data_IF_924635848905
#
_entry.id   IF_924635848905
#
_cell.length_a   1.000
_cell.length_b   1.000
_cell.length_c   1.000
_cell.angle_alpha   90.00
_cell.angle_beta   90.00
_cell.angle_gamma   90.00
#
_symmetry.space_group_name_H-M   'P 1'
#
loop_
_entity.id
_entity.type
_entity.pdbx_description
1 polymer ?
#
# COMPACT_ATOMS: atom_id res chain seq x y z
N UNK A 1 11.91 24.14 6.01
CA UNK A 1 11.71 23.10 6.09
C UNK A 1 12.07 22.16 5.05
N UNK A 2 11.90 23.27 3.78
CA UNK A 2 12.57 22.27 2.24
C UNK A 2 13.94 22.52 2.16
N UNK A 3 14.97 23.58 2.54
CA UNK A 3 15.95 23.38 2.92
C UNK A 3 16.64 22.60 3.58
N UNK A 4 15.87 21.84 4.58
CA UNK A 4 16.67 20.91 5.61
C UNK A 4 16.59 19.47 4.91
N UNK A 5 15.18 19.44 3.87
CA UNK A 5 15.25 18.59 3.44
C UNK A 5 16.11 18.18 1.87
N UNK A 6 16.10 19.38 1.34
CA UNK A 6 17.22 19.16 0.24
C UNK A 6 18.50 18.80 0.38
N UNK A 7 19.07 19.56 1.90
CA UNK A 7 20.58 19.21 2.24
C UNK A 7 20.71 17.42 2.21
N UNK A 8 19.34 17.14 3.32
CA UNK A 8 19.42 15.46 3.47
C UNK A 8 19.14 14.98 2.20
N UNK A 9 18.91 15.41 0.81
CA UNK A 9 18.87 14.47 -0.30
C UNK A 9 20.18 14.52 -0.67
N UNK A 10 21.33 15.54 -0.75
CA UNK A 10 21.98 15.77 -1.56
C UNK A 10 23.44 14.83 -1.31
N UNK A 11 23.28 14.61 0.09
CA UNK A 11 24.17 13.79 0.98
C UNK A 11 24.40 12.33 0.52
N UNK A 12 22.96 11.80 0.28
CA UNK A 12 23.20 9.96 0.88
C UNK A 12 22.64 9.24 -0.94
N UNK A 13 23.29 8.53 -0.46
CA UNK A 13 23.63 7.99 -1.70
C UNK A 13 22.31 6.29 -1.48
N UNK A 14 21.73 6.03 0.07
CA UNK A 14 21.13 5.21 0.13
C UNK A 14 19.41 5.59 0.02
N UNK A 15 19.48 7.02 0.03
CA UNK A 15 18.25 7.61 -0.54
C UNK A 15 18.09 7.45 -1.99
N UNK A 16 18.92 7.75 -3.17
CA UNK A 16 18.46 7.71 -4.35
C UNK A 16 18.63 6.14 -4.48
N UNK A 17 19.06 5.42 -4.01
CA UNK A 17 18.93 3.43 -4.43
C UNK A 17 17.65 3.38 -3.92
N UNK A 18 17.30 3.57 -2.78
CA UNK A 18 15.83 3.42 -2.12
C UNK A 18 14.63 4.01 -3.31
N UNK A 19 15.05 5.25 -3.85
CA UNK A 19 13.72 6.13 -4.46
C UNK A 19 14.10 5.23 -5.55
N UNK A 20 15.10 5.30 -6.44
CA UNK A 20 15.25 4.41 -8.13
C UNK A 20 14.92 3.02 -7.68
N UNK A 21 14.91 2.06 -6.90
CA UNK A 21 14.37 0.57 -6.80
C UNK A 21 13.02 1.09 -6.07
N UNK A 22 12.37 1.59 -5.74
CA UNK A 22 10.98 1.90 -5.62
C UNK A 22 10.23 2.22 -6.69
N UNK A 23 10.73 3.35 -7.50
CA UNK A 23 10.73 3.47 -8.70
C UNK A 23 10.46 2.56 -9.69
N UNK A 24 11.86 1.67 -9.66
CA UNK A 24 11.48 0.74 -10.80
C UNK A 24 10.77 -0.52 -10.40
N UNK A 25 10.20 -0.83 -9.19
CA UNK A 25 9.04 -1.95 -8.59
C UNK A 25 7.93 -0.81 -9.17
N UNK A 26 7.76 0.11 -8.82
CA UNK A 26 6.41 0.35 -9.02
C UNK A 26 5.96 0.85 -10.59
N UNK A 27 7.34 0.87 -11.38
CA UNK A 27 7.00 0.93 -12.87
C UNK A 27 6.83 -0.83 -13.59
N UNK A 28 7.69 -1.64 -12.87
CA UNK A 28 7.37 -2.84 -13.15
C UNK A 28 5.75 -3.62 -12.86
N UNK A 29 5.67 -3.02 -12.02
CA UNK A 29 4.22 -3.43 -10.77
C UNK A 29 2.97 -3.01 -12.18
N UNK A 30 3.24 -1.44 -12.53
CA UNK A 30 2.54 -0.43 -13.76
C UNK A 30 2.28 -1.64 -15.18
N UNK A 31 3.90 -2.17 -15.65
CA UNK A 31 4.05 -2.56 -16.75
C UNK A 31 2.97 -4.42 -16.64
N UNK A 32 3.24 -4.95 -15.38
CA UNK A 32 2.30 -6.18 -15.20
C UNK A 32 0.96 -6.10 -15.89
N UNK A 33 0.32 -4.89 -14.35
CA UNK A 33 -0.99 -4.84 -14.83
C UNK A 33 -1.36 -4.38 -16.05
N UNK A 34 -0.88 -3.63 -16.89
CA UNK A 34 -1.41 -3.40 -18.39
C UNK A 34 -1.29 -4.33 -19.25
N UNK A 35 0.27 -5.65 -18.90
CA UNK A 35 0.62 -5.99 -20.10
C UNK A 35 -0.58 -7.61 -19.54
N UNK A 36 -0.83 -7.66 -18.55
CA UNK A 36 -2.39 -8.46 -18.01
C UNK A 36 -3.75 -8.23 -17.81
N UNK A 37 -3.61 -6.95 -18.92
CA UNK A 37 -5.26 -6.83 -19.42
C UNK A 37 -6.14 -7.81 -20.61
N UNK A 38 -5.54 -9.01 -20.59
CA UNK A 38 -6.04 -10.05 -21.42
C UNK A 38 -5.43 -9.32 -23.22
N UNK A 39 -4.60 -10.33 -23.86
CA UNK A 39 -3.71 -10.39 -24.86
C UNK A 39 -3.82 -9.65 -25.71
N UNK A 40 -3.45 -8.24 -25.04
CA UNK A 40 -3.42 -6.68 -25.85
C UNK A 40 -2.92 -7.16 -27.14
N UNK A 41 -2.49 -6.71 -28.49
CA UNK A 41 -1.84 -7.56 -29.20
C UNK A 41 -0.64 -6.29 -30.08
N UNK A 42 -0.56 -4.79 -29.11
CA UNK A 42 0.24 -3.91 -29.29
C UNK A 42 1.13 -4.66 -27.85
N UNK A 43 0.86 -4.66 -26.96
CA UNK A 43 1.81 -4.95 -25.79
C UNK A 43 1.79 -6.44 -25.26
N UNK A 44 2.62 -7.38 -26.26
CA UNK A 44 2.90 -8.75 -25.50
C UNK A 44 4.17 -9.04 -24.70
N UNK A 45 3.31 -9.67 -24.11
CA UNK A 45 4.77 -10.17 -22.88
C UNK A 45 5.99 -10.01 -22.81
N UNK A 46 6.59 -10.36 -24.24
CA UNK A 46 8.08 -10.39 -25.04
C UNK A 46 8.45 -8.34 -24.46
N UNK A 47 7.33 -7.63 -24.96
CA UNK A 47 7.74 -6.44 -24.66
C UNK A 47 7.77 -5.86 -22.91
N UNK A 48 6.79 -6.23 -22.69
CA UNK A 48 6.42 -6.43 -20.82
C UNK A 48 7.68 -6.47 -20.04
N UNK A 49 7.91 -7.63 -20.46
CA UNK A 49 9.21 -8.47 -19.67
C UNK A 49 10.32 -7.75 -19.98
N UNK A 50 10.48 -6.94 -21.43
CA UNK A 50 11.87 -6.37 -21.44
C UNK A 50 12.02 -5.41 -21.01
N UNK A 51 10.48 -4.55 -20.72
CA UNK A 51 10.46 -3.47 -20.08
C UNK A 51 10.90 -3.37 -18.57
N UNK A 52 10.73 -4.57 -18.02
CA UNK A 52 10.65 -4.51 -16.95
C UNK A 52 12.06 -5.19 -16.73
N UNK A 53 12.80 -5.96 -17.18
CA UNK A 53 14.35 -6.23 -17.35
C UNK A 53 15.18 -5.12 -17.05
N UNK A 54 15.06 -4.04 -18.33
CA UNK A 54 15.47 -2.75 -18.48
C UNK A 54 15.45 -1.42 -17.20
N UNK A 55 14.13 -1.54 -16.94
CA UNK A 55 13.77 -0.75 -15.21
C UNK A 55 14.37 -1.38 -14.48
N UNK A 56 14.63 -2.50 -13.90
CA UNK A 56 14.92 -3.25 -12.92
C UNK A 56 16.75 -3.06 -13.28
N UNK A 57 17.03 -3.50 -14.34
CA UNK A 57 19.04 -3.23 -14.61
C UNK A 57 19.15 -1.72 -14.18
N UNK A 58 18.46 -0.59 -14.77
CA UNK A 58 18.38 0.59 -14.53
C UNK A 58 18.46 0.62 -13.00
N UNK A 59 18.09 0.00 -11.97
CA UNK A 59 17.99 0.87 -10.50
C UNK A 59 19.41 0.43 -10.09
N UNK A 60 20.25 -0.48 -11.19
CA UNK A 60 21.61 -1.03 -10.38
C UNK A 60 22.69 0.21 -10.55
N UNK A 61 22.31 0.82 -11.79
CA UNK A 61 23.82 1.96 -11.98
C UNK A 61 23.24 3.18 -11.96
N UNK A 62 21.86 3.51 -12.34
CA UNK A 62 21.18 4.90 -12.28
C UNK A 62 21.81 5.64 -11.05
N UNK A 63 21.26 5.05 -9.81
CA UNK A 63 21.42 5.43 -8.77
C UNK A 63 22.86 6.13 -8.43
N UNK A 64 23.83 5.32 -9.30
CA UNK A 64 25.76 5.29 -9.19
C UNK A 64 25.75 6.72 -9.81
N UNK A 65 25.34 6.62 -11.27
CA UNK A 65 25.21 7.37 -12.30
C UNK A 65 24.69 8.88 -11.58
N UNK A 66 23.52 8.73 -11.45
CA UNK A 66 23.10 10.13 -10.22
C UNK A 66 24.19 10.23 -9.49
N UNK A 67 24.63 9.81 -8.58
CA UNK A 67 25.51 10.23 -7.70
C UNK A 67 27.00 11.00 -8.05
N UNK A 68 27.53 10.49 -8.71
CA UNK A 68 28.79 10.62 -9.58
C UNK A 68 28.66 11.83 -10.69
N UNK A 69 27.63 12.33 -10.83
CA UNK A 69 26.83 13.53 -11.73
C UNK A 69 26.67 14.73 -10.91
N UNK A 70 26.12 14.51 -9.46
CA UNK A 70 25.87 15.58 -8.42
C UNK A 70 27.34 15.97 -7.93
N UNK A 71 28.14 15.31 -7.69
CA UNK A 71 29.73 15.60 -7.24
C UNK A 71 30.58 16.59 -8.07
N UNK A 72 29.44 15.96 -9.34
CA UNK A 72 30.31 17.23 -10.53
C UNK A 72 30.06 17.99 -10.67
N UNK A 73 28.35 18.44 -10.37
CA UNK A 73 27.76 19.78 -9.81
C UNK A 73 27.22 19.86 -11.43
N UNK A 74 26.98 18.50 -12.32
CA UNK A 74 26.42 18.43 -13.36
C UNK A 74 25.36 18.46 -13.56
N UNK A 75 24.30 18.13 -12.64
CA UNK A 75 22.34 17.95 -12.51
C UNK A 75 22.30 18.42 -11.17
N UNK A 76 21.14 19.10 -11.01
CA UNK A 76 19.98 19.23 -9.92
C UNK A 76 19.70 18.07 -9.06
N UNK A 77 19.94 17.70 -7.96
CA UNK A 77 19.13 16.36 -7.45
C UNK A 77 18.12 16.34 -7.22
N UNK A 78 17.37 17.77 -6.40
CA UNK A 78 16.37 18.29 -6.03
C UNK A 78 15.87 18.37 -7.03
N UNK A 79 15.74 18.98 -7.92
CA UNK A 79 15.09 18.61 -8.91
C UNK A 79 14.65 17.34 -9.61
N UNK A 80 15.54 16.16 -9.76
CA UNK A 80 15.59 15.21 -10.15
C UNK A 80 14.63 13.72 -9.48
N UNK A 81 14.97 13.85 -7.86
CA UNK A 81 14.58 13.73 -6.77
C UNK A 81 13.06 13.95 -7.22
N UNK A 82 12.58 14.93 -7.15
CA UNK A 82 10.80 15.46 -7.41
C UNK A 82 10.21 15.22 -8.54
N UNK A 83 11.25 14.58 -9.37
CA UNK A 83 10.77 13.89 -10.86
C UNK A 83 10.55 12.68 -10.59
N UNK A 84 11.49 11.86 -9.63
CA UNK A 84 11.28 10.50 -9.58
C UNK A 84 9.88 9.90 -8.35
N UNK A 85 10.52 11.21 -7.80
CA UNK A 85 9.01 10.94 -6.68
C UNK A 85 7.76 11.22 -7.07
N UNK A 86 7.72 11.79 -7.92
CA UNK A 86 6.03 12.09 -8.57
C UNK A 86 6.30 11.14 -9.72
N UNK A 87 6.93 10.54 -10.27
CA UNK A 87 6.77 9.46 -11.26
C UNK A 87 6.65 7.84 -10.05
N UNK A 88 6.55 8.47 -8.71
CA UNK A 88 6.63 6.92 -8.17
C UNK A 88 5.02 6.83 -7.66
N UNK A 89 4.66 7.71 -6.92
CA UNK A 89 2.76 8.52 -7.01
C UNK A 89 2.08 8.34 -8.05
N UNK A 90 2.70 8.55 -9.36
CA UNK A 90 1.81 8.55 -10.74
C UNK A 90 1.73 7.11 -11.04
N UNK A 91 3.12 6.08 -10.75
CA UNK A 91 2.65 4.58 -10.86
C UNK A 91 1.62 3.99 -10.04
N UNK A 92 1.79 4.45 -8.69
CA UNK A 92 1.09 3.57 -7.32
C UNK A 92 -0.46 4.06 -7.57
N UNK A 93 -0.82 5.40 -7.97
CA UNK A 93 -1.87 5.74 -7.92
C UNK A 93 -2.59 5.34 -8.92
N UNK A 94 -2.36 5.24 -10.57
CA UNK A 94 -2.81 4.84 -11.15
C UNK A 94 -3.25 3.25 -11.53
N UNK A 95 -2.35 2.43 -10.83
CA UNK A 95 -2.43 1.08 -10.37
C UNK A 95 -3.25 0.84 -9.43
N UNK A 96 -3.49 1.48 -8.33
CA UNK A 96 -4.23 1.15 -7.71
C UNK A 96 -6.00 2.06 -8.06
N UNK A 97 -5.81 3.15 -8.69
CA UNK A 97 -6.85 3.69 -9.45
C UNK A 97 -7.86 2.90 -10.37
N UNK A 98 -6.84 1.63 -11.35
CA UNK A 98 -7.23 0.69 -12.26
C UNK A 98 -7.56 -0.57 -11.35
N UNK A 99 -7.26 -1.17 -10.60
CA UNK A 99 -7.85 -1.72 -9.87
C UNK A 99 -9.27 -1.57 -9.27
N UNK A 100 -9.42 -0.50 -8.40
CA UNK A 100 -11.11 0.20 -8.12
C UNK A 100 -11.60 0.49 -9.40
N UNK A 101 -11.68 0.82 -10.61
CA UNK A 101 -12.25 0.30 -11.80
C UNK A 101 -12.37 -0.87 -12.01
N UNK A 102 -11.59 -1.59 -12.18
CA UNK A 102 -12.16 -3.43 -12.55
C UNK A 102 -12.97 -3.58 -11.58
N UNK A 103 -13.41 -3.37 -10.41
CA UNK A 103 -13.96 -3.77 -9.01
C UNK A 103 -15.16 -3.03 -9.68
N UNK A 104 -14.78 -1.72 -9.88
CA UNK A 104 -16.45 -1.09 -10.12
C UNK A 104 -17.37 -1.49 -11.54
N UNK A 105 -16.67 -1.74 -12.16
CA UNK A 105 -16.95 -2.48 -13.72
C UNK A 105 -17.52 -4.09 -13.66
N UNK A 106 -17.28 -4.52 -12.10
CA UNK A 106 -17.81 -5.78 -12.29
C UNK A 106 -16.55 -6.47 -12.78
N UNK A 107 -15.66 -6.39 -13.04
CA UNK A 107 -14.58 -7.27 -13.70
C UNK A 107 -13.77 -7.78 -12.91
N UNK A 108 -13.79 -8.24 -11.50
CA UNK A 108 -13.48 -9.13 -10.25
C UNK A 108 -14.17 -9.77 -9.72
N UNK A 109 -14.13 -10.73 -9.23
CA UNK A 109 -15.47 -11.60 -7.88
C UNK A 109 -16.00 -11.83 -8.85
N UNK A 110 -15.74 -12.32 -9.97
CA UNK A 110 -16.88 -13.48 -10.75
C UNK A 110 -16.18 -14.60 -10.73
N UNK A 111 -16.71 -15.93 -10.14
CA UNK A 111 -16.18 -16.95 -9.97
C UNK A 111 -17.02 -18.09 -11.46
N UNK A 112 -16.36 -18.82 -11.88
CA UNK A 112 -16.62 -19.11 -13.04
C UNK A 112 -17.33 -20.54 -12.94
N UNK A 113 -18.56 -20.65 -13.34
CA UNK A 113 -19.71 -21.91 -13.16
C UNK A 113 -19.46 -23.17 -12.78
N UNK A 114 -18.32 -23.71 -13.20
CA UNK A 114 -17.44 -25.24 -12.77
C UNK A 114 -17.13 -25.21 -11.53
N UNK A 115 -16.44 -23.92 -11.12
CA UNK A 115 -16.11 -23.38 -9.53
C UNK A 115 -17.48 -23.60 -8.88
N UNK A 116 -18.43 -22.93 -9.24
CA UNK A 116 -19.60 -22.00 -8.54
C UNK A 116 -20.23 -23.66 -8.16
N UNK A 117 -20.41 -24.42 -9.07
CA UNK A 117 -21.20 -26.01 -8.30
C UNK A 117 -20.71 -26.53 -7.69
N UNK A 118 -19.22 -26.24 -7.53
CA UNK A 118 -18.37 -27.25 -7.09
C UNK A 118 -18.60 -27.61 -5.15
N UNK A 119 -19.25 -28.34 -4.57
CA UNK A 119 -19.02 -28.86 -3.12
C UNK A 119 -18.14 -27.55 -2.23
N UNK A 120 -18.31 -27.38 -0.99
CA UNK A 120 -17.77 -26.15 -0.04
C UNK A 120 -16.26 -26.48 -0.10
N UNK A 121 -16.53 -27.61 0.68
CA UNK A 121 -15.32 -28.69 1.49
C UNK A 121 -14.13 -28.70 -0.29
N UNK A 122 -13.99 -28.60 -1.61
CA UNK A 122 -13.25 -28.67 -2.47
C UNK A 122 -13.06 -27.34 -2.80
N UNK A 123 -13.48 -26.11 -2.36
CA UNK A 123 -13.49 -24.99 -2.39
C UNK A 123 -11.96 -24.33 -2.27
N UNK A 124 -11.38 -23.64 -2.96
CA UNK A 124 -9.68 -23.41 -2.27
C UNK A 124 -10.09 -22.03 -1.96
N UNK A 125 -8.54 -21.49 -1.37
CA UNK A 125 -9.18 -20.22 -0.29
C UNK A 125 -9.16 -19.05 -1.36
N UNK A 126 -8.71 -19.01 -2.77
CA UNK A 126 -9.10 -18.24 -3.90
C UNK A 126 -10.36 -18.14 -4.04
N UNK A 127 -10.77 -19.08 -4.26
CA UNK A 127 -12.13 -19.09 -4.50
C UNK A 127 -13.54 -18.92 -3.20
N UNK A 128 -13.32 -19.31 -2.28
CA UNK A 128 -13.69 -18.64 -0.55
C UNK A 128 -14.20 -17.25 -1.30
N UNK A 129 -12.20 -16.67 -1.36
CA UNK A 129 -12.38 -15.28 -1.14
C UNK A 129 -13.04 -14.65 -2.77
N UNK A 130 -12.99 -15.24 -3.41
CA UNK A 130 -13.87 -14.32 -4.69
C UNK A 130 -15.23 -14.47 -4.69
N UNK A 131 -16.38 -15.73 -3.81
CA UNK A 131 -17.47 -15.57 -3.09
C UNK A 131 -17.68 -14.76 -2.39
N UNK A 132 -16.87 -14.56 -1.44
CA UNK A 132 -17.09 -13.52 -0.46
C UNK A 132 -17.14 -12.14 -0.69
N UNK A 133 -16.16 -11.71 -1.64
CA UNK A 133 -16.27 -10.33 -2.32
C UNK A 133 -17.43 -10.35 -2.99
N UNK A 134 -17.72 -11.46 -4.16
CA UNK A 134 -18.71 -11.57 -4.68
C UNK A 134 -20.09 -11.30 -4.41
N UNK A 135 -20.39 -12.10 -3.42
CA UNK A 135 -21.56 -11.87 -2.23
C UNK A 135 -22.38 -10.48 -2.32
N UNK A 136 -21.74 -9.44 -2.09
CA UNK A 136 -21.81 -8.11 -1.48
C UNK A 136 -21.57 -7.01 -2.47
N UNK A 137 -22.26 -6.78 -3.48
CA UNK A 137 -21.83 -5.90 -4.93
C UNK A 137 -21.56 -4.09 -4.10
N UNK A 138 -22.40 -4.14 -3.36
CA UNK A 138 -22.01 -2.81 -2.24
C UNK A 138 -20.78 -2.54 -1.23
N UNK A 139 -20.83 -4.00 -1.28
CA UNK A 139 -19.28 -3.76 -0.61
C UNK A 139 -18.22 -4.16 -1.29
N UNK A 140 -18.15 -4.71 -2.56
CA UNK A 140 -17.42 -4.60 -3.66
C UNK A 140 -16.58 -3.04 -4.42
N UNK A 141 -18.00 -2.16 -4.39
CA UNK A 141 -17.99 -0.72 -5.00
C UNK A 141 -17.67 0.38 -3.44
N UNK A 142 -17.69 -0.14 -2.45
CA UNK A 142 -17.04 1.05 -1.42
C UNK A 142 -15.61 0.64 -1.64
N UNK A 143 -15.24 -0.74 -1.37
CA UNK A 143 -13.68 -0.96 -1.67
C UNK A 143 -13.28 -0.41 -2.96
N UNK A 144 -13.54 -0.07 -4.20
CA UNK A 144 -13.41 0.47 -5.50
C UNK A 144 -13.25 1.43 -5.11
N UNK A 145 -14.27 2.12 -4.79
CA UNK A 145 -14.60 4.03 -4.73
C UNK A 145 -12.98 4.30 -3.31
N UNK A 146 -12.57 3.51 -2.63
CA UNK A 146 -11.66 3.79 -1.32
C UNK A 146 -10.33 3.55 -2.14
N UNK A 147 -10.49 2.84 -3.38
CA UNK A 147 -8.80 2.70 -4.17
C UNK A 147 -9.04 3.86 -5.38
N UNK A 148 -9.90 3.74 -6.04
CA UNK A 148 -9.92 5.35 -6.71
C UNK A 148 -9.85 6.28 -5.95
N UNK A 149 -10.54 6.86 -5.14
CA UNK A 149 -10.18 8.30 -4.12
C UNK A 149 -8.89 8.04 -3.51
N UNK A 150 -8.51 7.25 -3.13
CA UNK A 150 -7.26 7.25 -2.46
C UNK A 150 -5.87 7.52 -3.45
N UNK A 151 -6.37 6.40 -4.56
CA UNK A 151 -4.98 7.27 -5.52
C UNK A 151 -4.96 8.09 -5.79
N UNK A 152 -6.26 8.92 -6.69
CA UNK A 152 -6.53 10.33 -6.89
C UNK A 152 -5.55 11.39 -6.24
N UNK A 153 -5.54 11.14 -4.29
CA UNK A 153 -5.43 12.13 -3.20
C UNK A 153 -3.97 12.09 -2.97
N UNK A 154 -3.46 10.58 -3.90
CA UNK A 154 -1.76 10.81 -4.24
C UNK A 154 -1.33 11.38 -4.80
N UNK A 155 -2.16 12.18 -6.19
CA UNK A 155 -1.48 13.21 -7.45
C UNK A 155 -1.82 14.46 -6.64
N UNK A 156 -2.32 14.87 -5.20
CA UNK A 156 -1.88 16.34 -4.63
C UNK A 156 -1.28 16.16 -3.37
N UNK A 157 -0.44 17.32 -3.24
CA UNK A 157 0.81 17.07 -2.73
C UNK A 157 0.19 17.74 -0.88
N UNK A 158 -0.97 17.97 -1.12
CA UNK A 158 -1.89 18.49 0.48
C UNK A 158 -2.55 17.06 0.83
N UNK A 159 -3.21 16.41 -0.22
CA UNK A 159 -3.70 15.31 -0.01
C UNK A 159 -2.78 14.19 0.47
N UNK A 160 -1.63 13.74 0.47
CA UNK A 160 -1.15 12.53 -0.27
C UNK A 160 -0.93 11.42 1.27
N UNK A 161 -0.40 12.82 2.35
CA UNK A 161 -0.34 11.65 3.30
C UNK A 161 -1.83 10.81 4.01
N UNK A 162 -2.94 11.38 3.55
CA UNK A 162 -4.38 11.33 3.34
C UNK A 162 -4.60 9.60 3.04
N UNK A 163 -4.16 10.03 1.78
CA UNK A 163 -4.35 9.16 0.72
C UNK A 163 -3.38 8.03 0.49
N UNK A 164 -2.61 8.21 1.35
CA UNK A 164 -1.23 7.07 1.69
C UNK A 164 -2.35 6.09 2.99
N UNK A 165 -2.35 7.17 3.94
CA UNK A 165 -2.53 5.91 5.11
C UNK A 165 -3.76 5.51 5.14
N UNK A 166 -4.30 5.75 4.41
CA UNK A 166 -6.04 5.19 3.61
C UNK A 166 -5.97 3.87 3.04
N UNK A 167 -5.20 4.21 2.36
CA UNK A 167 -4.63 3.26 1.02
C UNK A 167 -3.50 1.76 1.27
N UNK A 168 -2.79 2.47 2.73
CA UNK A 168 -1.67 1.51 3.07
C UNK A 168 -2.68 0.50 4.02
N UNK A 169 -3.78 1.26 4.48
CA UNK A 169 -4.84 0.42 5.63
C UNK A 169 -5.53 -1.09 4.39
N UNK A 170 -6.52 -0.54 3.85
CA UNK A 170 -6.78 -1.33 2.92
C UNK A 170 -5.92 -2.10 2.06
N UNK A 171 -4.92 -1.89 1.55
CA UNK A 171 -3.68 -2.63 0.92
C UNK A 171 -2.99 -3.64 1.69
N UNK A 172 -2.44 -3.37 2.96
CA UNK A 172 -2.32 -4.57 3.70
C UNK A 172 -3.22 -5.39 4.41
N UNK A 173 -4.62 -5.20 4.34
CA UNK A 173 -5.51 -6.05 4.55
C UNK A 173 -5.39 -7.08 3.31
N UNK A 174 -5.59 -6.98 2.17
CA UNK A 174 -6.13 -7.32 0.93
C UNK A 174 -4.81 -8.01 1.11
N UNK A 175 -3.15 -7.67 1.12
CA UNK A 175 -2.21 -8.46 0.86
C UNK A 175 -1.93 -9.87 2.28
N UNK A 176 -2.20 -9.47 3.53
CA UNK A 176 -2.73 -10.43 4.31
C UNK A 176 -4.05 -11.25 3.60
N UNK A 177 -4.63 -11.33 2.97
CA UNK A 177 -5.78 -12.03 2.26
C UNK A 177 -5.03 -12.97 1.14
N UNK A 178 -4.41 -11.84 0.15
CA UNK A 178 -4.15 -12.96 -0.72
C UNK A 178 -2.72 -14.01 -0.17
N UNK A 179 -1.74 -14.10 0.93
CA UNK A 179 -1.36 -14.45 1.09
C UNK A 179 -1.54 -15.38 2.07
N UNK A 180 -2.30 -15.54 3.05
CA UNK A 180 -3.13 -16.54 3.87
C UNK A 180 -4.64 -17.41 3.21
N UNK A 181 -4.78 -16.79 1.90
CA UNK A 181 -6.12 -17.45 0.96
C UNK A 181 -5.30 -17.79 0.22
N UNK A 182 -3.50 -17.79 -0.41
CA UNK A 182 -3.24 -18.61 -1.42
C UNK A 182 -3.69 -18.20 -2.69
N UNK A 183 -3.47 -16.87 -2.46
CA UNK A 183 -3.96 -16.34 -4.08
C UNK A 183 -3.33 -16.26 -4.72
N UNK A 184 -3.65 -16.76 -6.07
CA UNK A 184 -2.49 -16.44 -7.28
C UNK A 184 -1.53 -15.31 -7.42
N UNK A 185 -0.22 -15.85 -8.03
CA UNK A 185 0.93 -15.01 -7.74
C UNK A 185 0.86 -13.52 -8.41
N UNK A 186 0.78 -13.34 -9.15
CA UNK A 186 0.11 -12.43 -10.01
C UNK A 186 -0.91 -11.31 -8.93
N UNK A 187 -1.78 -11.21 -8.08
CA UNK A 187 -2.44 -11.08 -7.22
C UNK A 187 -1.47 -10.29 -5.81
N UNK A 188 -1.02 -11.76 -5.27
CA UNK A 188 -0.05 -11.53 -4.76
C UNK A 188 1.13 -10.70 -4.52
N UNK A 189 1.66 -10.53 -5.83
CA UNK A 189 2.80 -9.68 -5.75
C UNK A 189 2.33 -8.44 -6.04
N UNK A 190 1.25 -8.19 -7.15
CA UNK A 190 0.51 -6.71 -7.20
C UNK A 190 0.54 -5.69 -5.83
N UNK A 191 -0.40 -7.09 -4.90
CA UNK A 191 -0.41 -6.05 -3.74
C UNK A 191 0.75 -5.82 -2.53
N UNK A 192 2.07 -6.61 -2.82
CA UNK A 192 3.20 -6.21 -2.49
C UNK A 192 3.29 -5.43 -2.19
N UNK A 193 3.49 -5.07 -3.57
CA UNK A 193 4.47 -3.83 -4.27
C UNK A 193 3.87 -2.69 -4.17
N UNK A 194 2.62 -2.24 -4.07
CA UNK A 194 1.69 -1.48 -4.18
C UNK A 194 1.93 -0.81 -2.23
N UNK A 195 1.81 -2.44 -1.69
CA UNK A 195 1.89 -1.73 -0.15
C UNK A 195 3.17 -1.08 0.19
N UNK A 196 4.13 -1.87 -0.65
CA UNK A 196 5.84 -1.20 -0.01
C UNK A 196 5.57 0.02 -0.98
N UNK A 197 5.15 0.34 -1.81
CA UNK A 197 5.27 1.89 -2.91
C UNK A 197 4.77 2.89 -1.70
N UNK A 198 3.42 2.39 -1.11
CA UNK A 198 2.44 3.64 -0.05
C UNK A 198 3.05 3.87 1.30
N UNK A 199 3.75 2.42 2.03
CA UNK A 199 4.52 2.31 2.90
C UNK A 199 5.44 3.57 2.78
N UNK A 200 6.26 3.13 1.67
CA UNK A 200 7.66 4.03 1.05
C UNK A 200 7.17 5.61 1.20
N UNK A 201 5.72 6.09 0.57
CA UNK A 201 5.17 7.22 0.69
C UNK A 201 4.91 7.86 2.28
N UNK A 202 4.69 6.69 3.05
CA UNK A 202 4.03 7.36 4.51
C UNK A 202 5.70 7.52 5.03
N UNK A 203 6.71 6.57 4.75
CA UNK A 203 7.96 6.83 5.63
C UNK A 203 8.46 8.05 5.66
N UNK A 204 8.31 8.44 4.48
CA UNK A 204 8.90 9.93 3.81
C UNK A 204 8.56 10.80 4.37
N UNK A 205 6.83 11.07 5.11
CA UNK A 205 6.59 12.12 5.69
C UNK A 205 6.46 11.57 7.20
N UNK A 206 7.48 10.79 7.86
CA UNK A 206 7.03 9.40 9.00
C UNK A 206 6.74 11.01 10.68
N UNK A 207 8.14 11.94 10.25
CA UNK A 207 7.72 12.66 11.63
C UNK A 207 6.79 13.43 11.76
N UNK A 208 6.05 14.18 10.87
CA UNK A 208 4.48 14.77 10.71
C UNK A 208 3.81 14.00 11.60
N UNK A 209 3.94 12.46 11.14
CA UNK A 209 2.81 11.26 11.43
C UNK A 209 3.08 11.44 13.18
N UNK A 210 4.46 11.03 13.26
CA UNK A 210 4.73 11.08 14.60
C UNK A 210 4.51 12.72 15.38
N UNK A 211 4.79 13.92 15.17
CA UNK A 211 4.03 15.23 16.02
C UNK A 211 2.51 15.21 15.68
N UNK A 212 1.92 14.34 14.37
CA UNK A 212 0.16 14.19 15.03
C UNK A 212 -0.58 13.41 15.93
N UNK A 213 -0.08 12.78 15.99
CA UNK A 213 -0.35 10.94 17.09
C UNK A 213 0.14 11.29 17.77
N UNK A 214 1.80 11.50 18.75
CA UNK A 214 2.24 11.75 19.56
C UNK A 214 2.55 12.75 20.38
N UNK A 215 2.61 13.89 19.49
CA UNK A 215 2.81 15.37 20.51
C UNK A 215 1.60 16.30 20.54
N UNK A 216 0.86 15.85 19.83
CA UNK A 216 -0.70 16.40 19.75
C UNK A 216 -1.31 16.44 21.26
N UNK A 217 -1.23 17.42 21.79
CA UNK A 217 -2.11 17.83 23.02
C UNK A 217 -3.97 17.44 22.95
N UNK A 218 -4.72 16.80 23.89
CA UNK A 218 -5.98 16.76 23.56
C UNK A 218 -6.13 17.91 24.58
N UNK A 219 -7.06 18.72 24.16
CA UNK A 219 -7.69 19.91 25.02
C UNK A 219 -9.26 19.52 25.86
N UNK A 220 -9.40 18.09 26.14
CA UNK A 220 -10.59 17.33 26.72
C UNK A 220 -9.95 17.72 28.29
N UNK A 221 -10.87 17.90 28.76
CA UNK A 221 -10.82 17.79 30.12
C UNK A 221 -10.21 16.82 30.84
N UNK A 222 -9.03 16.52 31.77
CA UNK A 222 -8.33 15.52 32.25
C UNK A 222 -8.89 15.02 33.65
N UNK A 223 -9.39 13.96 33.46
CA UNK A 223 -9.28 13.24 35.66
C UNK A 223 -8.28 13.33 36.06
N UNK A 224 -8.06 14.30 37.26
CA UNK A 224 -6.83 14.05 37.72
C UNK A 224 -7.13 13.23 39.00
N UNK A 225 -6.16 11.72 38.41
CA UNK A 225 -5.93 11.28 39.29
C UNK A 225 -5.15 11.09 40.73
N UNK A 226 -5.83 11.40 41.87
CA UNK A 226 -4.25 11.72 42.89
C UNK A 226 -3.23 10.80 42.93
N UNK A 227 -3.95 9.37 42.45
CA UNK A 227 -2.61 8.34 42.38
C UNK A 227 -2.71 7.87 40.91
N UNK A 228 -1.75 8.10 40.39
CA UNK A 228 -1.07 7.36 39.11
C UNK A 228 -1.14 5.58 38.76
N UNK A 229 -1.06 5.13 40.27
CA UNK A 229 -1.32 3.48 40.17
C UNK A 229 -2.57 3.14 40.01
N UNK A 230 -3.56 3.78 40.60
CA UNK A 230 -5.07 3.69 40.06
C UNK A 230 -5.12 3.60 38.74
N UNK A 231 -4.84 4.76 38.39
CA UNK A 231 -5.40 5.41 36.73
C UNK A 231 -4.67 4.09 36.12
N UNK A 232 -3.23 3.76 36.28
CA UNK A 232 -2.65 2.07 35.38
C UNK A 232 -3.86 1.25 35.34
N UNK A 233 -3.88 1.07 37.08
CA UNK A 233 -4.98 -0.06 37.34
C UNK A 233 -6.38 -0.34 36.78
N UNK A 234 -7.02 0.80 36.09
CA UNK A 234 -8.78 1.37 35.52
C UNK A 234 -7.97 1.05 34.22
N UNK A 235 -6.81 1.58 33.67
CA UNK A 235 -6.45 1.02 32.27
C UNK A 235 -6.40 -0.28 31.94
N UNK A 236 -5.58 -0.99 32.51
CA UNK A 236 -5.49 -2.34 32.82
C UNK A 236 -6.77 -3.56 33.09
N UNK A 237 -7.56 -2.86 34.18
CA UNK A 237 -8.54 -3.56 33.85
C UNK A 237 -9.53 -3.67 33.19
N UNK A 238 -10.06 -3.06 32.21
CA UNK A 238 -10.60 -2.88 30.99
C UNK A 238 -9.99 -3.92 30.09
N UNK A 239 -9.19 -4.11 29.72
CA UNK A 239 -8.12 -5.41 29.00
C UNK A 239 -8.29 -6.62 29.80
N UNK A 240 -8.29 -6.81 30.88
CA UNK A 240 -8.00 -8.10 32.10
C UNK A 240 -9.35 -8.45 32.14
N UNK A 241 -10.75 -7.60 32.36
CA UNK A 241 -11.61 -7.99 32.54
C UNK A 241 -12.73 -8.37 31.24
N UNK A 242 -12.30 -7.97 30.42
CA UNK A 242 -13.29 -8.50 29.14
C UNK A 242 -12.10 -9.47 28.71
N UNK A 243 -11.08 -10.13 28.67
CA UNK A 243 -10.72 -10.85 28.89
C UNK A 243 -10.51 -12.20 29.37
N UNK A 244 -11.33 -11.79 31.02
CA UNK A 244 -11.60 -12.93 31.82
C UNK A 244 -13.19 -13.00 31.41
N UNK A 245 -13.61 -12.17 30.96
CA UNK A 245 -15.63 -12.37 30.65
C UNK A 245 -15.47 -12.87 29.17
N UNK A 246 -14.40 -12.95 28.47
CA UNK A 246 -14.99 -14.20 27.62
C UNK A 246 -14.00 -15.74 27.82
N UNK A 247 -13.16 -15.58 28.28
CA UNK A 247 -12.67 -16.86 29.22
C UNK A 247 -13.85 -17.47 29.69
N UNK A 248 -14.81 -17.09 30.36
CA UNK A 248 -15.80 -17.44 31.10
C UNK A 248 -16.85 -17.24 29.85
N UNK A 249 -17.36 -16.84 29.15
CA UNK A 249 -18.16 -16.99 27.81
C UNK A 249 -17.88 -18.48 27.13
N UNK A 250 -16.10 -18.52 26.44
CA UNK A 250 -15.64 -20.01 26.32
C UNK A 250 -16.04 -21.38 27.26
N UNK A 251 -15.91 -21.05 28.40
CA UNK A 251 -16.44 -22.34 29.38
C UNK A 251 -17.84 -23.15 29.40
N UNK A 252 -18.63 -21.81 28.67
CA UNK A 252 -20.17 -22.59 28.72
C UNK A 252 -20.50 -22.37 27.61
N UNK A 253 -19.52 -22.59 26.62
CA UNK A 253 -19.71 -22.85 24.89
C UNK A 253 -18.43 -24.49 24.78
N UNK A 254 -19.69 -25.33 25.63
CA UNK A 254 -18.98 -26.92 25.30
C UNK A 254 -18.86 -27.12 23.63
#
# INVERSE_FOLDING_TARGET
MLEHSSLEIQNSIWKKFFTTLILGLEFSALLLLLGNGGNIPWFPPVLVFSLIGISLFGVLFFPLIWHLLEKKQKINSTKLYGILYSGIRYCIAFNIAAFGWKKFYGLQFIVPSEIANMPMNRQTGEWLTWFYFGYSHTFGIIIAMIQIAGGYLLLFRKTLLIGAIILFSLLLNLTLINIFYHMNAGALLQSILLTIGVLFLIALDYKKLLAFFLKTKSNLPTLNFKNEILKNILRVSAIILSLLFTIYLKSLVK
#
